data_IF_066605302875
#
_entry.id   IF_066605302875
#
_cell.length_a   1.000
_cell.length_b   1.000
_cell.length_c   1.000
_cell.angle_alpha   90.00
_cell.angle_beta   90.00
_cell.angle_gamma   90.00
#
_symmetry.space_group_name_H-M   'P 1'
#
loop_
_entity.id
_entity.type
_entity.pdbx_description
1 polymer ?
#
# COMPACT_ATOMS: atom_id res chain seq x y z
N UNK A 1 -8.49 -16.93 -9.71
CA UNK A 1 -7.90 -15.63 -10.03
C UNK A 1 -6.56 -15.69 -9.40
N UNK A 2 -5.33 -15.80 -9.89
CA UNK A 2 -3.85 -15.70 -9.18
C UNK A 2 -3.33 -14.82 -9.17
N UNK A 3 -4.04 -13.85 -10.06
CA UNK A 3 -3.12 -12.17 -10.21
C UNK A 3 -3.37 -11.39 -8.90
N UNK A 4 -3.42 -11.58 -8.21
CA UNK A 4 -3.29 -10.03 -6.86
C UNK A 4 -2.85 -10.55 -5.89
N UNK A 5 -2.23 -11.53 -5.94
CA UNK A 5 -0.88 -11.67 -5.10
C UNK A 5 0.71 -11.13 -5.33
N UNK A 6 0.79 -11.07 -6.56
CA UNK A 6 2.16 -10.72 -7.33
C UNK A 6 1.93 -9.32 -7.55
N UNK A 7 1.66 -8.53 -7.91
CA UNK A 7 1.38 -7.28 -8.10
C UNK A 7 2.12 -6.34 -6.51
N UNK A 8 1.05 -6.87 -5.95
CA UNK A 8 1.72 -5.90 -4.60
C UNK A 8 3.15 -6.40 -4.03
N UNK A 9 3.27 -7.43 -4.38
CA UNK A 9 4.74 -7.93 -4.13
C UNK A 9 6.04 -7.07 -5.47
N UNK A 10 5.36 -7.31 -6.91
CA UNK A 10 6.59 -6.98 -7.76
C UNK A 10 6.43 -5.18 -7.09
N UNK A 11 5.60 -4.50 -6.97
CA UNK A 11 5.47 -3.18 -6.38
C UNK A 11 6.53 -3.37 -5.18
N UNK A 12 6.26 -3.39 -4.30
CA UNK A 12 7.14 -3.38 -3.16
C UNK A 12 9.25 -3.87 -3.65
N UNK A 13 9.25 -5.13 -4.31
CA UNK A 13 10.33 -5.32 -5.26
C UNK A 13 11.36 -4.61 -6.16
N UNK A 14 10.16 -3.45 -6.62
CA UNK A 14 10.81 -3.02 -7.73
C UNK A 14 11.47 -2.33 -7.11
N UNK A 15 13.12 -1.79 -7.37
CA UNK A 15 14.37 -1.22 -7.16
C UNK A 15 14.00 -0.01 -8.10
N UNK A 16 13.69 0.56 -8.69
CA UNK A 16 13.32 1.48 -9.76
C UNK A 16 11.99 2.37 -8.74
N UNK A 17 12.68 2.43 -7.21
CA UNK A 17 12.05 3.45 -6.44
C UNK A 17 12.55 5.39 -6.47
N UNK A 18 11.52 6.03 -6.63
CA UNK A 18 12.35 7.49 -6.35
C UNK A 18 12.52 7.48 -4.85
N UNK A 19 14.06 8.53 -4.78
CA UNK A 19 14.65 8.51 -3.27
C UNK A 19 12.99 9.03 -2.54
N UNK A 20 12.31 9.69 -2.85
CA UNK A 20 11.35 10.74 -2.24
C UNK A 20 9.99 9.65 -1.74
N UNK A 21 9.71 8.29 -2.24
CA UNK A 21 8.82 7.04 -1.84
C UNK A 21 9.15 6.31 -0.52
N UNK A 22 10.52 6.55 -0.20
CA UNK A 22 10.61 5.56 1.44
C UNK A 22 9.22 5.44 2.26
N UNK A 23 8.88 6.46 2.47
CA UNK A 23 7.42 6.64 3.27
C UNK A 23 6.59 5.55 2.82
N UNK A 24 6.27 5.76 1.92
CA UNK A 24 5.37 5.21 0.79
C UNK A 24 5.28 4.02 0.65
N UNK A 25 6.20 3.08 0.47
CA UNK A 25 6.58 1.80 0.47
C UNK A 25 6.54 1.32 1.54
N UNK A 26 6.95 1.88 2.91
CA UNK A 26 7.18 1.60 4.43
C UNK A 26 5.59 1.23 4.68
N UNK A 27 4.76 2.35 4.21
CA UNK A 27 3.49 2.43 4.39
C UNK A 27 2.39 1.26 4.32
N UNK A 28 3.27 0.96 2.55
CA UNK A 28 2.29 -0.01 1.60
C UNK A 28 2.58 -1.34 2.20
N UNK A 29 4.34 -1.81 2.52
CA UNK A 29 4.47 -3.28 3.25
C UNK A 29 4.16 -3.39 4.26
N UNK A 30 3.92 -1.85 5.00
CA UNK A 30 2.97 -2.50 6.80
C UNK A 30 1.44 -2.65 6.35
N UNK A 31 0.37 -2.15 5.39
CA UNK A 31 -0.51 -2.74 4.90
C UNK A 31 -0.62 -4.27 4.57
N UNK A 32 0.55 -4.38 3.79
CA UNK A 32 0.94 -6.10 3.08
C UNK A 32 0.81 -6.92 4.45
N UNK A 33 2.11 -6.33 5.29
CA UNK A 33 2.32 -7.52 6.32
C UNK A 33 1.26 -7.31 7.50
N UNK A 34 0.62 -6.40 7.87
CA UNK A 34 -0.99 -6.74 8.86
C UNK A 34 -1.86 -7.26 8.06
N UNK A 35 -1.98 -7.38 6.78
CA UNK A 35 -3.43 -7.90 6.32
C UNK A 35 -3.27 -9.67 6.05
N UNK A 36 -1.50 -9.67 5.70
CA UNK A 36 -1.07 -11.17 5.53
C UNK A 36 -1.44 -11.74 7.20
N UNK A 37 -0.75 -10.83 8.47
CA UNK A 37 -0.78 -11.09 9.84
C UNK A 37 -2.31 -11.70 10.01
N UNK A 38 -3.53 -11.24 9.45
CA UNK A 38 -4.65 -10.93 9.60
C UNK A 38 -5.20 -12.13 8.90
N UNK A 39 -4.84 -13.21 8.40
CA UNK A 39 -5.06 -14.46 7.43
C UNK A 39 -5.92 -13.50 6.33
N UNK A 40 -5.77 -12.24 6.06
CA UNK A 40 -6.75 -11.93 4.97
C UNK A 40 -5.75 -12.03 3.23
N UNK A 41 -6.31 -11.69 2.30
CA UNK A 41 -5.85 -11.46 1.21
C UNK A 41 -5.19 -9.86 1.16
N UNK A 42 -3.45 -10.41 0.65
CA UNK A 42 -2.89 -8.85 0.64
C UNK A 42 -3.01 -8.63 -1.00
N UNK A 43 -4.34 -8.13 -1.80
CA UNK A 43 -4.99 -7.48 -2.56
C UNK A 43 -4.89 -6.62 -2.80
N UNK A 44 -4.87 -5.62 -4.34
CA UNK A 44 -4.66 -4.53 -4.21
C UNK A 44 -5.84 -4.24 -3.72
N UNK A 45 -7.00 -3.86 -4.02
CA UNK A 45 -8.71 -3.65 -3.21
C UNK A 45 -7.82 -3.49 -1.65
N UNK A 46 -7.28 -4.60 -1.28
CA UNK A 46 -7.73 -4.35 0.47
C UNK A 46 -6.68 -3.84 1.10
N UNK A 47 -5.24 -3.62 0.23
CA UNK A 47 -4.45 -2.63 0.53
C UNK A 47 -5.04 -1.18 0.28
N UNK A 48 -5.86 -0.88 -0.63
CA UNK A 48 -6.54 0.47 -0.71
C UNK A 48 -6.83 0.65 0.35
N UNK A 49 -7.99 -0.02 0.89
CA UNK A 49 -9.02 0.01 1.58
C UNK A 49 -8.00 0.18 3.27
N UNK A 50 -7.43 -0.77 3.42
CA UNK A 50 -6.81 -0.64 4.30
C UNK A 50 -5.54 0.93 4.81
N UNK A 51 -5.06 0.90 3.67
CA UNK A 51 -4.53 2.60 3.80
C UNK A 51 -5.36 3.79 3.89
N UNK A 52 -6.82 3.95 3.30
CA UNK A 52 -8.18 4.77 3.33
C UNK A 52 -8.42 4.63 4.63
N UNK A 53 -8.17 3.60 5.38
CA UNK A 53 -8.74 3.52 6.96
C UNK A 53 -7.58 4.36 7.59
N UNK A 54 -6.55 4.07 7.91
CA UNK A 54 -5.73 4.44 8.08
C UNK A 54 -5.39 6.25 8.34
N UNK A 55 -5.31 6.54 6.66
CA UNK A 55 -5.54 7.85 6.76
C UNK A 55 -6.64 8.58 6.73
N UNK A 56 -7.58 8.25 7.34
CA UNK A 56 -9.10 8.73 8.54
C UNK A 56 -8.85 8.69 9.37
N UNK A 57 -7.88 7.92 10.23
CA UNK A 57 -6.80 7.71 11.64
C UNK A 57 -6.13 8.45 11.74
N UNK A 58 -5.33 9.22 10.84
CA UNK A 58 -3.89 9.74 10.89
C UNK A 58 -4.05 11.13 11.22
N UNK A 59 -3.23 12.07 11.54
CA UNK A 59 -2.94 12.94 12.02
C UNK A 59 -1.96 13.82 11.03
N UNK A 60 -2.19 15.04 10.29
CA UNK A 60 -1.50 16.02 9.50
C UNK A 60 -0.36 15.02 8.25
N UNK A 61 0.92 14.90 9.35
CA UNK A 61 2.18 14.43 8.26
C UNK A 61 1.78 13.08 7.91
N UNK A 62 1.66 12.32 8.70
CA UNK A 62 0.77 10.77 8.67
C UNK A 62 -0.17 10.54 7.28
N UNK A 63 -1.07 11.30 7.46
CA UNK A 63 -2.32 11.35 6.65
C UNK A 63 -1.84 11.76 5.09
N UNK A 64 -0.96 12.53 4.95
CA UNK A 64 -0.23 12.92 3.95
C UNK A 64 0.31 11.73 2.95
N UNK A 65 1.34 10.95 3.98
CA UNK A 65 1.67 9.93 3.60
C UNK A 65 0.56 8.85 2.98
N UNK A 66 -0.24 8.39 3.66
CA UNK A 66 -0.96 7.31 3.48
C UNK A 66 -1.95 7.92 2.42
N UNK A 67 -1.96 9.18 1.88
CA UNK A 67 -3.12 9.74 0.86
C UNK A 67 -2.08 9.29 -0.29
N UNK A 68 -1.01 9.94 -0.77
CA UNK A 68 0.10 9.56 -1.16
C UNK A 68 -0.29 7.77 -1.82
N UNK A 69 -0.03 7.40 -0.68
CA UNK A 69 0.12 5.46 -0.66
C UNK A 69 -1.06 4.87 -1.67
N UNK A 70 -2.16 5.64 -1.46
CA UNK A 70 -3.49 5.46 -2.03
C UNK A 70 -3.34 6.12 -3.62
N UNK A 71 -3.01 6.61 -3.54
CA UNK A 71 -3.07 7.10 -5.23
C UNK A 71 -1.75 6.33 -5.88
N UNK A 72 -0.97 5.81 -5.05
CA UNK A 72 -0.20 5.33 -6.27
C UNK A 72 -0.37 3.79 -6.44
N UNK A 73 -0.87 3.30 -5.40
CA UNK A 73 -1.40 1.97 -5.23
C UNK A 73 -2.63 1.93 -6.16
N UNK A 74 -3.69 2.95 -6.09
CA UNK A 74 -4.53 3.06 -7.25
C UNK A 74 -4.51 2.89 -8.96
N UNK A 75 -3.28 4.14 -8.84
CA UNK A 75 -2.65 3.77 -10.44
C UNK A 75 -2.02 2.28 -10.86
N UNK A 76 -2.06 1.39 -10.26
CA UNK A 76 -1.46 -0.40 -10.25
C UNK A 76 -3.00 -0.92 -10.94
N UNK A 77 -4.45 -0.51 -10.70
CA UNK A 77 -5.64 -1.26 -11.08
C UNK A 77 -6.23 -0.45 -12.07
N UNK A 78 -5.46 0.75 -12.67
CA UNK A 78 -5.63 1.35 -14.21
C UNK A 78 -4.81 1.82 -14.93
#
# INVERSE_FOLDING_TARGET
MLFSRIAALEFLLSTDKPADMDDVYAVVGQAVSSLLKSGKTAGIQEIIAFLKQQEARSVNGQREVYARAVRVVTKLVN
#
